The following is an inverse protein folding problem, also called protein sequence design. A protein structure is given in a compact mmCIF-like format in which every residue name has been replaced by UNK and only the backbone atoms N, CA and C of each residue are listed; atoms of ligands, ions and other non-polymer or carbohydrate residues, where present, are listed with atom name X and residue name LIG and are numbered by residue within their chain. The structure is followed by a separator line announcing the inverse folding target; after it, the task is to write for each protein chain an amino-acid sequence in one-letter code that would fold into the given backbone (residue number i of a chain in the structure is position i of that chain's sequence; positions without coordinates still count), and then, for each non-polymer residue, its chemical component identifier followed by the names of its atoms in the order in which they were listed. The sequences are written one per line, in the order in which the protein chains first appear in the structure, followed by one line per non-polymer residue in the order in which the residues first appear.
data_IF_877770502650
#
_entry.id   IF_877770502650
#
_cell.length_a   1.000
_cell.length_b   1.000
_cell.length_c   1.000
_cell.angle_alpha   90.00
_cell.angle_beta   90.00
_cell.angle_gamma   90.00
#
_symmetry.space_group_name_H-M   'P 1'
#
loop_
_entity.id
_entity.type
_entity.pdbx_description
1 polymer ?
#
# COMPACT_ATOMS: atom_id res chain seq x y z
N UNK A 1 13.46 11.05 -0.31
CA UNK A 1 11.98 10.95 0.84
C UNK A 1 12.11 10.12 2.07
N UNK A 2 11.44 10.16 2.77
CA UNK A 2 11.47 9.18 4.19
C UNK A 2 10.33 8.56 3.94
N UNK A 3 10.48 7.75 3.84
CA UNK A 3 9.30 6.66 3.93
C UNK A 3 8.83 6.27 5.41
N UNK A 4 8.99 6.73 6.46
CA UNK A 4 8.46 7.10 7.58
C UNK A 4 7.28 7.88 7.70
N UNK A 5 6.85 8.91 6.65
CA UNK A 5 5.75 9.34 6.65
C UNK A 5 5.13 9.16 6.10
N UNK A 6 5.05 7.66 5.29
CA UNK A 6 4.17 7.49 4.67
C UNK A 6 2.65 6.42 5.47
N UNK A 7 3.06 6.19 6.50
CA UNK A 7 3.10 5.36 7.45
C UNK A 7 1.57 6.27 8.08
N UNK A 8 0.36 5.76 7.93
CA UNK A 8 -1.14 6.11 8.52
C UNK A 8 -1.38 7.19 7.21
N UNK A 9 -0.73 6.84 6.24
CA UNK A 9 -1.39 7.49 4.64
C UNK A 9 -2.51 7.04 3.93
N UNK A 10 -3.00 7.45 3.37
CA UNK A 10 -4.50 6.58 2.37
C UNK A 10 -3.73 6.72 1.45
N UNK A 11 -4.32 5.58 0.66
CA UNK A 11 -4.01 6.06 -0.92
C UNK A 11 -5.39 4.59 -1.62
N UNK A 12 -4.49 4.28 -3.04
CA UNK A 12 -5.75 3.00 -2.93
C UNK A 12 -4.23 1.96 -4.42
N UNK A 13 -5.15 1.02 -4.25
CA UNK A 13 -4.64 -0.19 -5.02
C UNK A 13 -4.50 0.20 -6.46
N UNK A 14 -3.56 -0.06 -6.58
CA UNK A 14 -2.86 0.09 -8.62
C UNK A 14 -2.61 -0.80 -8.82
N UNK A 15 -2.26 -2.15 -8.59
CA UNK A 15 -1.79 -3.23 -8.82
C UNK A 15 -2.61 -4.12 -7.97
N UNK A 16 -3.11 -4.78 -8.12
CA UNK A 16 -4.25 -6.19 -7.03
C UNK A 16 -2.88 -6.85 -6.28
N UNK A 17 -3.15 -6.70 -5.46
CA UNK A 17 -2.05 -7.12 -3.78
C UNK A 17 -2.62 -8.64 -3.97
N UNK A 18 -1.58 -9.69 -3.41
CA UNK A 18 -1.79 -10.77 -3.16
C UNK A 18 -1.92 -10.93 -1.71
N UNK A 19 -2.54 -11.46 -1.09
CA UNK A 19 -2.81 -11.69 0.26
C UNK A 19 -1.65 -12.77 1.29
N UNK A 20 -1.45 -13.04 2.13
CA UNK A 20 -0.63 -13.05 2.79
C UNK A 20 0.84 -12.57 3.03
N UNK A 21 1.29 -11.18 2.93
CA UNK A 21 2.20 -10.95 2.46
C UNK A 21 2.78 -10.82 1.06
N UNK A 22 2.38 -11.52 -0.01
CA UNK A 22 3.08 -12.21 -0.94
C UNK A 22 3.89 -10.93 -1.74
N UNK A 23 4.39 -10.89 -2.78
CA UNK A 23 4.54 -9.43 -3.18
C UNK A 23 4.01 -9.61 -4.46
N UNK A 24 4.35 -8.75 -5.58
CA UNK A 24 3.66 -8.10 -6.33
C UNK A 24 2.62 -7.26 -6.64
N UNK A 25 2.14 -7.04 -5.68
CA UNK A 25 0.92 -5.61 -5.34
C UNK A 25 1.59 -3.93 -5.49
N UNK A 26 0.68 -3.36 -6.15
CA UNK A 26 1.67 -2.09 -5.76
C UNK A 26 0.43 -0.83 -5.60
N UNK A 27 0.72 0.34 -4.82
CA UNK A 27 -0.37 1.11 -4.21
C UNK A 27 0.10 2.82 -5.10
N UNK A 28 -1.12 3.36 -4.97
CA UNK A 28 -0.74 4.67 -5.41
C UNK A 28 -0.85 5.63 -4.42
N UNK A 29 -0.07 6.52 -3.68
CA UNK A 29 -0.04 7.58 -2.36
C UNK A 29 -0.32 8.65 -3.12
N UNK A 30 -1.15 9.26 -2.62
CA UNK A 30 -1.29 10.69 -2.59
C UNK A 30 -0.53 11.90 -1.87
N UNK A 31 1.30 11.66 -2.00
CA UNK A 31 1.92 12.29 -1.18
C UNK A 31 1.22 14.01 -1.36
N UNK A 32 1.94 14.84 -0.31
CA UNK A 32 1.62 16.03 -0.75
C UNK A 32 2.41 17.09 -2.21
N UNK A 33 3.29 16.31 -2.17
CA UNK A 33 4.14 17.38 -3.48
C UNK A 33 4.39 16.59 -4.23
N UNK A 34 4.29 14.93 -4.23
CA UNK A 34 4.21 13.82 -5.95
C UNK A 34 3.33 12.67 -5.34
N UNK A 35 2.44 11.59 -6.66
CA UNK A 35 1.51 10.52 -6.41
C UNK A 35 3.10 9.79 -6.86
N UNK A 36 3.14 8.88 -5.73
CA UNK A 36 3.78 8.09 -5.64
C UNK A 36 2.89 6.67 -5.77
N UNK A 37 3.75 5.48 -6.61
CA UNK A 37 3.82 4.40 -7.01
C UNK A 37 4.88 3.45 -6.32
N UNK A 38 4.21 2.44 -5.10
CA UNK A 38 5.45 1.83 -4.14
C UNK A 38 4.45 0.15 -4.42
N UNK A 39 6.03 -0.68 -4.15
CA UNK A 39 4.86 -1.72 -3.73
C UNK A 39 4.39 -2.08 -2.71
N UNK A 40 3.59 -2.86 -2.42
CA UNK A 40 2.96 -2.65 -1.46
C UNK A 40 2.55 -4.27 -1.42
N UNK A 41 2.50 -4.90 0.19
CA UNK A 41 2.06 -6.27 0.64
C UNK A 41 0.86 -5.50 1.90
N UNK A 42 0.48 -7.09 1.87
CA UNK A 42 -0.93 -6.77 3.03
C UNK A 42 -0.97 -8.37 3.84
N UNK A 43 -1.15 -8.21 5.12
CA UNK A 43 -1.62 -9.51 6.23
C UNK A 43 -2.95 -10.42 5.72
N UNK A 44 -3.62 -9.66 5.10
CA UNK A 44 -5.27 -10.21 5.11
C UNK A 44 -4.92 -11.58 4.00
N UNK A 45 -5.80 -12.56 4.35
CA UNK A 45 -5.69 -13.46 3.50
C UNK A 45 -6.11 -13.39 1.92
N UNK A 46 -7.37 -12.75 1.36
CA UNK A 46 -8.30 -12.05 0.12
C UNK A 46 -6.80 -11.19 -0.78
N UNK A 47 -6.82 -11.28 -2.20
CA UNK A 47 -6.43 -10.20 -2.58
C UNK A 47 -7.22 -9.00 -2.52
N UNK A 48 -6.53 -7.61 -2.61
CA UNK A 48 -7.38 -6.60 -2.89
C UNK A 48 -7.28 -6.28 -4.10
N UNK A 49 -7.98 -5.92 -4.76
CA UNK A 49 -8.29 -5.75 -6.22
C UNK A 49 -8.14 -4.60 -6.69
N UNK A 50 -7.35 -3.82 -7.61
CA UNK A 50 -7.31 -2.51 -8.23
C UNK A 50 -8.60 -2.10 -7.92
N UNK A 51 -8.31 -0.25 -7.23
CA UNK A 51 -8.89 0.67 -6.76
C UNK A 51 -9.31 0.70 -5.32
N UNK A 52 -9.16 -0.63 -4.96
CA UNK A 52 -9.14 -0.87 -3.10
C UNK A 52 -8.76 0.33 -2.64
N UNK A 53 -9.59 1.68 -1.71
CA UNK A 53 -8.56 2.26 -0.85
C UNK A 53 -8.26 1.83 0.12
N UNK A 54 -7.05 2.09 0.54
CA UNK A 54 -6.67 1.39 1.38
C UNK A 54 -5.38 2.32 2.63
N UNK A 55 -4.96 2.03 3.63
CA UNK A 55 -4.48 2.65 4.73
C UNK A 55 -2.40 1.86 5.16
N UNK A 56 -2.00 2.83 4.58
CA UNK A 56 -0.20 2.35 4.80
C UNK A 56 -0.10 2.04 6.74
N UNK A 57 -0.20 0.98 6.96
CA UNK A 57 0.51 0.42 8.54
C UNK A 57 1.93 0.21 8.85
N UNK A 58 2.64 -0.19 7.99
CA UNK A 58 4.08 -0.07 8.21
C UNK A 58 4.81 0.15 6.86
N UNK A 59 5.88 0.76 6.77
CA UNK A 59 6.67 0.55 6.07
C UNK A 59 8.21 -0.20 6.01
N UNK A 60 8.46 -1.17 5.29
CA UNK A 60 10.08 -1.93 5.58
C UNK A 60 10.58 -1.73 4.32
N UNK A 61 11.76 -1.77 4.34
CA UNK A 61 12.53 -1.88 2.90
C UNK A 61 12.14 -1.43 1.82
N UNK A 62 11.27 0.02 1.89
CA UNK A 62 10.68 0.88 0.54
C UNK A 62 9.47 0.07 0.17
N UNK A 63 8.69 -1.03 1.18
CA UNK A 63 7.83 -1.71 0.46
C UNK A 63 6.92 -1.40 2.03
N UNK A 64 5.70 -1.28 1.37
CA UNK A 64 4.33 -0.46 2.32
C UNK A 64 3.51 -1.53 2.70
N UNK A 65 3.22 -2.19 3.61
CA UNK A 65 2.05 -2.75 4.01
C UNK A 65 0.85 -1.94 4.31
N UNK A 66 -0.08 -2.61 3.66
CA UNK A 66 -1.59 -1.76 3.85
C UNK A 66 -2.11 -2.47 4.43
N UNK A 67 -3.28 -1.60 4.81
CA UNK A 67 -4.76 -2.48 5.02
C UNK A 67 -5.81 -2.29 4.25
N UNK A 68 -7.17 -2.88 3.96
CA UNK A 68 -8.31 -1.89 3.42
C UNK A 68 -9.13 -1.08 4.58
N UNK A 69 -9.35 0.18 4.11
CA UNK A 69 -10.23 1.30 4.86
C UNK A 69 -11.26 0.80 5.51
N UNK A 70 -11.94 0.04 5.53
CA UNK A 70 -12.78 -0.54 6.22
C UNK A 70 -12.91 -1.93 6.47
#
# INVERSE_FOLDING_TARGET
LNYETLKGMTGSVYISIPGNLQRGGQVTIAHPSQLLYLPAVQEGEHPLPSGTPVEVVAVTAGIVTVKPLH
#
